data_IF_444514083560
#
_entry.id   IF_444514083560
#
_cell.length_a   1.000
_cell.length_b   1.000
_cell.length_c   1.000
_cell.angle_alpha   90.00
_cell.angle_beta   90.00
_cell.angle_gamma   90.00
#
_symmetry.space_group_name_H-M   'P 1'
#
loop_
_entity.id
_entity.type
_entity.pdbx_description
1 polymer ?
#
# COMPACT_ATOMS: atom_id res chain seq x y z
N UNK A 1 -7.39 -25.29 7.26
CA UNK A 1 -8.06 -24.85 8.40
C UNK A 1 -8.43 -23.29 8.17
N UNK A 2 -6.52 -23.19 7.66
CA UNK A 2 -7.00 -21.21 7.42
C UNK A 2 -6.74 -20.96 6.21
N UNK A 3 -7.26 -22.07 5.31
CA UNK A 3 -7.07 -21.33 4.27
C UNK A 3 -8.86 -20.84 3.16
N UNK A 4 -9.67 -20.88 4.11
CA UNK A 4 -10.99 -20.32 4.05
C UNK A 4 -11.16 -19.28 4.55
N UNK A 5 -9.73 -18.55 5.46
CA UNK A 5 -10.34 -17.68 6.74
C UNK A 5 -9.97 -16.61 5.51
N UNK A 6 -10.32 -15.23 6.31
CA UNK A 6 -10.26 -13.95 5.41
C UNK A 6 -8.98 -13.34 5.87
N UNK A 7 -8.01 -13.28 4.58
CA UNK A 7 -6.62 -12.74 5.33
C UNK A 7 -6.78 -10.72 5.54
N UNK A 8 -6.38 -10.45 6.09
CA UNK A 8 -5.91 -8.96 6.55
C UNK A 8 -4.69 -8.04 6.63
N UNK A 9 -3.96 -7.88 5.84
CA UNK A 9 -2.59 -6.58 6.04
C UNK A 9 -2.72 -6.48 7.28
N UNK A 10 -1.57 -6.20 8.01
CA UNK A 10 -1.82 -5.87 9.26
C UNK A 10 -0.28 -4.54 9.30
N UNK A 11 -0.22 -3.10 9.23
CA UNK A 11 0.41 -2.29 9.24
C UNK A 11 0.89 -1.43 10.06
N UNK A 12 1.52 -0.89 10.21
CA UNK A 12 2.37 0.37 10.84
C UNK A 12 2.02 1.69 10.72
N UNK A 13 1.66 2.90 11.39
CA UNK A 13 2.52 4.18 10.90
C UNK A 13 2.70 5.00 12.23
N UNK A 14 3.29 5.78 11.97
CA UNK A 14 3.70 7.41 13.40
C UNK A 14 2.75 8.32 12.27
N UNK A 15 2.32 8.45 11.60
CA UNK A 15 1.75 9.50 11.28
C UNK A 15 0.51 9.09 10.70
N UNK A 16 -1.03 9.02 11.83
CA UNK A 16 -2.03 8.26 11.21
C UNK A 16 -2.94 9.33 10.13
N UNK A 17 -2.57 10.84 10.46
CA UNK A 17 -3.14 11.55 9.17
C UNK A 17 -3.01 11.47 8.30
N UNK A 18 -1.66 11.74 8.11
CA UNK A 18 -0.94 11.94 6.57
C UNK A 18 -1.41 10.14 5.94
N UNK A 19 -0.71 9.03 6.58
CA UNK A 19 -1.76 7.34 6.28
C UNK A 19 -3.39 7.57 5.94
N UNK A 20 -4.24 8.26 6.59
CA UNK A 20 -5.60 8.58 6.59
C UNK A 20 -5.53 8.93 5.20
N UNK A 21 -4.90 9.75 4.45
CA UNK A 21 -4.79 11.05 3.92
C UNK A 21 -5.02 10.26 2.08
N UNK A 22 -3.51 9.49 2.41
CA UNK A 22 -2.85 8.70 1.59
C UNK A 22 -3.75 7.49 1.15
N UNK A 23 -3.86 6.71 1.82
CA UNK A 23 -4.80 5.47 1.42
C UNK A 23 -6.22 5.74 0.91
N UNK A 24 -6.99 7.10 1.81
CA UNK A 24 -8.25 7.35 1.04
C UNK A 24 -7.89 8.01 -0.50
N UNK A 25 -7.33 8.81 -0.34
CA UNK A 25 -7.13 10.22 -0.95
C UNK A 25 -6.69 9.34 -2.59
N UNK A 26 -5.59 9.46 -2.38
CA UNK A 26 -4.00 8.68 -3.45
C UNK A 26 -4.56 7.43 -3.79
N UNK A 27 -4.77 6.44 -2.90
CA UNK A 27 -5.01 4.88 -3.30
C UNK A 27 -5.92 4.77 -3.64
N UNK A 28 -7.45 5.56 -3.35
CA UNK A 28 -8.82 5.19 -3.26
C UNK A 28 -9.45 4.49 -2.85
N UNK A 29 -8.65 3.69 -1.48
CA UNK A 29 -9.67 2.94 -0.90
C UNK A 29 -10.36 3.51 0.69
N UNK A 30 -11.72 2.78 0.93
CA UNK A 30 -12.83 3.38 1.62
C UNK A 30 -12.32 3.26 3.09
N UNK A 31 -12.33 4.57 3.63
CA UNK A 31 -11.95 4.45 5.07
C UNK A 31 -13.40 3.96 5.83
N UNK A 32 -13.21 2.88 6.55
CA UNK A 32 -14.35 2.48 7.18
C UNK A 32 -13.72 3.05 8.77
N UNK A 33 -13.32 2.99 9.55
CA UNK A 33 -13.07 3.85 11.34
C UNK A 33 -11.62 3.57 11.65
N UNK A 34 -11.70 4.03 12.76
CA UNK A 34 -10.63 4.37 13.90
C UNK A 34 -10.93 4.13 14.76
N UNK A 35 -10.58 3.23 15.43
CA UNK A 35 -10.96 2.43 16.30
C UNK A 35 -9.77 2.85 17.48
N UNK A 36 -9.09 3.77 17.53
CA UNK A 36 -8.08 4.65 18.42
C UNK A 36 -6.82 3.83 18.21
N UNK A 37 -6.73 2.42 18.12
CA UNK A 37 -5.24 1.65 17.91
C UNK A 37 -5.28 1.56 16.64
N UNK A 38 -6.00 1.54 15.46
CA UNK A 38 -5.47 1.44 14.04
C UNK A 38 -6.73 2.34 13.40
N UNK A 39 -6.18 2.39 12.25
CA UNK A 39 -6.91 3.26 11.00
C UNK A 39 -7.70 1.47 10.07
N UNK A 40 -8.43 1.47 9.43
CA UNK A 40 -9.10 0.25 8.86
C UNK A 40 -9.61 1.24 7.75
N UNK A 41 -9.35 0.45 6.38
CA UNK A 41 -9.35 1.03 4.83
C UNK A 41 -10.01 -0.50 4.25
N UNK A 42 -11.12 -0.34 3.44
CA UNK A 42 -11.68 -1.50 2.55
C UNK A 42 -11.49 -0.99 1.17
N UNK A 43 -11.18 -1.84 0.83
CA UNK A 43 -11.21 -2.25 -0.81
C UNK A 43 -12.17 -3.31 -0.98
N UNK A 44 -12.44 -3.93 -2.36
CA UNK A 44 -13.31 -5.03 -2.81
C UNK A 44 -12.79 -5.92 -2.25
N UNK A 45 -12.01 -6.32 -2.11
CA UNK A 45 -11.12 -8.31 -1.57
C UNK A 45 -10.36 -8.30 -0.27
N UNK A 46 -10.38 -7.01 0.03
CA UNK A 46 -9.62 -7.22 1.52
C UNK A 46 -9.90 -5.99 2.50
N UNK A 47 -9.26 -5.84 3.37
CA UNK A 47 -9.58 -5.15 4.91
C UNK A 47 -7.80 -4.61 5.39
N UNK A 48 -7.67 -3.38 5.16
CA UNK A 48 -6.57 -3.43 5.53
C UNK A 48 -6.36 -2.66 7.17
N UNK A 49 -5.90 -3.39 7.80
CA UNK A 49 -5.40 -2.28 9.51
C UNK A 49 -3.84 -1.79 9.27
N UNK A 50 -4.38 -0.55 9.56
CA UNK A 50 -2.71 -0.01 9.93
C UNK A 50 -2.95 0.94 11.32
N UNK A 51 -2.07 -0.04 12.34
CA UNK A 51 -1.90 0.29 13.40
C UNK A 51 -1.11 1.87 14.06
N UNK A 52 -1.71 2.39 15.11
CA UNK A 52 -0.68 3.37 15.67
C UNK A 52 0.85 3.29 16.18
N UNK A 53 1.50 3.27 15.74
CA UNK A 53 2.68 3.09 16.49
C UNK A 53 3.95 3.82 17.21
N UNK A 54 3.93 3.77 18.10
CA UNK A 54 4.99 5.33 18.55
C UNK A 54 6.66 5.09 17.86
N UNK A 55 6.85 3.71 17.61
CA UNK A 55 8.58 3.90 16.81
C UNK A 55 8.03 2.79 15.85
N UNK A 56 8.73 3.14 14.57
CA UNK A 56 9.29 2.07 13.70
C UNK A 56 10.23 1.90 12.77
N UNK A 57 10.64 1.10 12.39
CA UNK A 57 11.47 1.22 11.06
C UNK A 57 10.63 0.36 9.91
N UNK A 58 10.87 1.06 9.04
CA UNK A 58 9.77 0.46 7.67
C UNK A 58 11.10 -0.59 7.60
N UNK A 59 10.07 -1.43 6.65
CA UNK A 59 10.91 -3.18 6.19
C UNK A 59 11.02 -2.78 5.03
N UNK A 60 12.53 -3.42 4.95
CA UNK A 60 13.60 -3.35 3.39
C UNK A 60 12.90 -4.21 2.47
N UNK A 61 11.99 -5.14 2.51
CA UNK A 61 10.61 -5.53 1.68
C UNK A 61 9.49 -5.15 1.69
N UNK A 62 8.73 -5.60 0.58
CA UNK A 62 7.41 -5.31 0.26
C UNK A 62 6.63 -5.97 1.32
N UNK A 63 5.93 -5.04 2.21
CA UNK A 63 4.57 -5.75 2.98
C UNK A 63 2.95 -5.46 2.84
N UNK A 64 3.00 -5.05 1.53
CA UNK A 64 1.65 -4.81 1.04
C UNK A 64 1.62 -4.93 -0.82
N UNK A 65 1.37 -5.79 -0.99
CA UNK A 65 1.16 -5.65 -2.83
C UNK A 65 -0.10 -5.67 -3.29
N UNK A 66 -0.76 -4.79 -4.54
CA UNK A 66 -1.64 -4.65 -5.05
C UNK A 66 -1.52 -4.83 -6.48
N UNK A 67 -2.37 -6.59 -6.69
CA UNK A 67 -2.34 -7.06 -7.85
C UNK A 67 -3.50 -6.37 -8.64
N UNK A 68 -2.80 -5.54 -9.78
CA UNK A 68 -3.27 -5.11 -11.28
C UNK A 68 -3.44 -5.51 -12.04
N UNK A 69 -4.56 -5.01 -12.88
CA UNK A 69 -4.76 -5.97 -14.48
C UNK A 69 -3.73 -5.00 -15.16
N UNK A 70 -3.35 -3.94 -15.19
CA UNK A 70 -2.65 -2.92 -15.55
C UNK A 70 -1.68 -2.14 -15.32
N UNK A 71 0.08 -2.57 -15.04
CA UNK A 71 0.48 -1.75 -14.39
C UNK A 71 1.04 -0.34 -14.54
N UNK A 72 0.66 -0.08 -16.02
CA UNK A 72 1.62 0.98 -16.68
C UNK A 72 -0.03 1.99 -16.32
N UNK A 73 -1.08 1.70 -16.16
CA UNK A 73 -2.46 2.39 -16.36
C UNK A 73 -2.20 2.73 -14.41
N UNK A 74 -1.83 1.68 -13.49
CA UNK A 74 -2.08 1.67 -12.60
C UNK A 74 -0.40 3.14 -11.70
N UNK A 75 0.36 3.03 -12.50
CA UNK A 75 1.41 3.59 -12.40
C UNK A 75 1.26 5.28 -12.67
N UNK A 76 0.65 4.92 -14.03
CA UNK A 76 0.29 6.58 -14.65
C UNK A 76 -0.36 7.26 -13.65
N UNK A 77 -1.64 6.91 -13.18
CA UNK A 77 -2.87 7.13 -12.62
C UNK A 77 -2.39 7.56 -11.09
N UNK A 78 -1.06 6.97 -10.30
CA UNK A 78 -1.15 7.01 -8.97
C UNK A 78 0.33 8.37 -9.29
N UNK A 79 1.34 8.36 -10.58
CA UNK A 79 2.03 9.31 -10.48
C UNK A 79 1.10 10.51 -10.78
N UNK A 80 0.20 10.77 -11.20
CA UNK A 80 -0.77 11.67 -11.66
C UNK A 80 -1.47 12.49 -10.18
N UNK A 81 -1.55 11.87 -9.24
CA UNK A 81 -2.20 12.30 -7.91
C UNK A 81 -0.73 12.23 -7.14
N UNK A 82 0.84 12.71 -7.26
CA UNK A 82 1.93 13.08 -6.65
C UNK A 82 2.60 11.67 -6.79
N UNK A 83 2.36 10.55 -6.62
CA UNK A 83 2.91 9.67 -5.98
C UNK A 83 4.29 9.55 -7.10
N UNK A 84 5.59 9.34 -6.00
CA UNK A 84 6.91 9.14 -6.46
C UNK A 84 7.32 7.98 -6.42
N UNK A 85 7.75 7.17 -7.25
CA UNK A 85 8.22 5.42 -7.35
C UNK A 85 9.48 5.56 -6.92
N UNK A 86 9.49 4.51 -6.05
CA UNK A 86 11.16 4.12 -5.36
C UNK A 86 12.14 3.57 -6.96
N UNK A 87 13.33 4.34 -6.56
CA UNK A 87 14.31 3.67 -7.18
C UNK A 87 15.52 2.66 -6.17
N UNK A 88 15.49 1.40 -7.00
CA UNK A 88 16.93 0.61 -6.31
C UNK A 88 17.71 0.39 -8.02
N UNK A 89 18.57 0.60 -6.73
CA UNK A 89 20.20 0.79 -7.73
C UNK A 89 20.31 -0.82 -8.47
N UNK A 90 19.84 -1.64 -7.95
CA UNK A 90 20.29 -3.16 -8.02
C UNK A 90 18.99 -3.66 -9.01
N UNK A 91 17.57 -3.15 -9.22
CA UNK A 91 16.89 -3.42 -10.64
C UNK A 91 16.91 -2.72 -11.72
N UNK A 92 16.71 -3.47 -12.94
CA UNK A 92 16.92 -2.71 -14.20
C UNK A 92 14.61 -2.07 -14.22
N UNK A 93 14.67 -0.73 -13.76
CA UNK A 93 13.32 -0.29 -13.63
C UNK A 93 13.45 0.99 -14.60
N UNK A 94 12.26 0.69 -15.33
CA UNK A 94 11.82 1.46 -16.99
C UNK A 94 11.71 3.28 -16.18
N UNK A 95 11.56 3.97 -17.08
CA UNK A 95 11.56 5.63 -16.78
C UNK A 95 10.48 5.64 -15.88
N UNK A 96 9.38 4.64 -15.91
CA UNK A 96 8.07 4.86 -14.83
C UNK A 96 8.13 4.14 -13.55
N UNK A 97 9.80 3.46 -13.32
CA UNK A 97 9.86 3.08 -12.34
C UNK A 97 9.56 1.32 -11.83
N UNK A 98 9.28 0.68 -12.95
CA UNK A 98 8.22 -0.66 -13.00
C UNK A 98 9.81 -1.26 -13.53
N UNK A 99 9.67 -2.41 -12.58
CA UNK A 99 10.72 -3.65 -12.94
C UNK A 99 9.35 -4.74 -13.56
N UNK A 100 9.86 -5.25 -14.50
CA UNK A 100 9.44 -6.69 -14.91
C UNK A 100 10.52 -8.02 -14.98
N UNK A 101 10.38 -8.92 -13.75
CA UNK A 101 10.73 -9.95 -13.03
C UNK A 101 11.20 -10.80 -14.38
N UNK A 102 12.17 -11.76 -14.53
CA UNK A 102 12.25 -12.89 -15.59
C UNK A 102 11.72 -13.85 -15.18
N UNK A 103 10.86 -14.66 -16.00
CA UNK A 103 10.07 -16.01 -16.00
C UNK A 103 10.95 -17.11 -15.30
#
# INVERSE_FOLDING_TARGET
>A
MLASATVTPLLGTMKPELAKAFYTDTLGLKFVTDDGFALVFAGENATIRISRVPAMAPAQYAVLAFVVPDIEAAVDGLAAKGVVFARFGFFPQDPRGIWAAPD
#
